data_IF_908378629247
#
_entry.id   IF_908378629247
#
_cell.length_a   1.000
_cell.length_b   1.000
_cell.length_c   1.000
_cell.angle_alpha   90.00
_cell.angle_beta   90.00
_cell.angle_gamma   90.00
#
_symmetry.space_group_name_H-M   'P 1'
#
loop_
_entity.id
_entity.type
_entity.pdbx_description
1 polymer ?
#
# COMPACT_ATOMS: atom_id res chain seq x y z
N UNK A 1 8.70 6.70 11.41
CA UNK A 1 7.76 7.15 12.35
C UNK A 1 6.48 7.83 11.17
N UNK A 2 6.66 8.88 10.71
CA UNK A 2 6.11 9.23 9.75
C UNK A 2 4.69 8.77 8.87
N UNK A 3 5.93 7.50 8.31
CA UNK A 3 4.94 6.10 7.75
C UNK A 3 3.91 5.76 8.48
N UNK A 4 4.46 5.86 9.75
CA UNK A 4 3.14 4.92 10.62
C UNK A 4 2.12 5.47 10.31
N UNK A 5 2.11 6.32 10.93
CA UNK A 5 0.76 7.63 10.92
C UNK A 5 -0.08 7.73 10.14
N UNK A 6 0.48 7.49 8.84
CA UNK A 6 -0.17 7.63 7.07
C UNK A 6 -0.32 6.20 6.47
N UNK A 7 0.23 5.19 7.29
CA UNK A 7 -0.35 3.97 6.32
C UNK A 7 -1.45 3.52 5.82
N UNK A 8 -2.55 4.40 6.29
CA UNK A 8 -3.92 4.07 5.94
C UNK A 8 -4.27 4.71 4.45
N UNK A 9 -3.54 6.12 4.41
CA UNK A 9 -3.24 6.69 3.49
C UNK A 9 -2.31 6.60 2.10
N UNK A 10 -1.22 6.13 1.96
CA UNK A 10 -0.54 5.75 1.20
C UNK A 10 -0.21 4.38 0.84
N UNK A 11 0.22 4.18 -0.56
CA UNK A 11 0.10 2.90 -0.90
C UNK A 11 1.36 1.84 -0.43
N UNK A 12 2.35 2.31 -0.09
CA UNK A 12 3.62 1.25 0.90
C UNK A 12 2.68 1.02 2.07
N UNK A 13 2.01 1.86 2.50
CA UNK A 13 1.30 1.71 4.30
C UNK A 13 0.21 0.93 4.02
N UNK A 14 -0.48 0.59 2.74
CA UNK A 14 -1.59 -0.02 2.88
C UNK A 14 -1.63 -1.39 2.54
N UNK A 15 -0.28 -1.42 1.71
CA UNK A 15 0.40 -2.88 1.55
C UNK A 15 0.58 -3.82 2.50
N UNK A 16 1.24 -2.53 3.02
CA UNK A 16 1.63 -3.28 4.83
C UNK A 16 0.90 -3.83 5.63
N UNK A 17 -0.10 -3.17 5.50
CA UNK A 17 -1.27 -3.35 6.87
C UNK A 17 -2.42 -4.82 5.65
N UNK A 18 -1.92 -4.72 4.59
CA UNK A 18 -2.84 -5.96 3.97
C UNK A 18 -2.39 -7.71 4.33
N UNK A 19 -0.89 -7.27 4.90
CA UNK A 19 -0.31 -8.47 4.75
C UNK A 19 -0.56 -8.46 6.13
N UNK A 20 -1.12 -7.76 7.32
CA UNK A 20 -1.28 -8.24 8.47
C UNK A 20 -2.51 -8.54 8.49
N UNK A 21 -2.32 -9.91 9.45
CA UNK A 21 -3.76 -10.43 10.14
C UNK A 21 -4.68 -8.81 10.68
N UNK A 22 -6.16 -9.43 10.99
CA UNK A 22 -7.23 -8.73 11.69
C UNK A 22 -6.45 -7.95 13.17
N UNK A 23 -5.89 -8.48 13.92
CA UNK A 23 -5.52 -8.28 15.26
C UNK A 23 -4.29 -7.17 14.77
N UNK A 24 -3.50 -7.54 13.88
CA UNK A 24 -2.09 -6.79 13.59
C UNK A 24 -2.52 -5.51 13.82
N UNK A 25 -3.36 -5.49 12.38
CA UNK A 25 -4.28 -4.17 12.36
C UNK A 25 -5.06 -3.46 13.40
N UNK A 26 -5.55 -4.14 13.83
CA UNK A 26 -6.62 -3.49 14.63
C UNK A 26 -5.40 -2.40 15.90
N UNK A 27 -4.20 -3.43 16.38
CA UNK A 27 -3.45 -2.61 16.99
C UNK A 27 -2.48 -1.81 16.76
N UNK A 28 -2.31 -1.96 15.56
CA UNK A 28 -1.52 -0.82 14.60
C UNK A 28 -2.38 0.30 14.50
N UNK A 29 -3.95 0.71 14.16
CA UNK A 29 -4.88 1.41 14.41
C UNK A 29 -5.49 2.14 15.64
N UNK A 30 -5.36 1.04 16.57
CA UNK A 30 -5.26 1.36 18.06
C UNK A 30 -4.26 2.82 18.69
N UNK A 31 -3.27 2.65 17.90
CA UNK A 31 -2.08 4.04 18.08
C UNK A 31 -2.04 4.74 17.51
N UNK A 32 -2.85 4.47 16.14
CA UNK A 32 -3.01 5.72 15.21
C UNK A 32 -3.97 5.90 14.72
N UNK A 33 -4.31 7.33 14.50
CA UNK A 33 -5.64 7.62 14.16
C UNK A 33 -5.59 7.64 12.75
N UNK A 34 -6.35 7.26 11.74
CA UNK A 34 -6.97 7.68 10.23
C UNK A 34 -6.99 8.76 9.84
N UNK A 35 -6.44 9.55 10.59
CA UNK A 35 -6.17 11.30 9.90
C UNK A 35 -6.54 11.28 8.84
N UNK A 36 -7.09 12.16 7.81
CA UNK A 36 -7.31 13.01 7.12
C UNK A 36 -6.64 13.51 6.40
N UNK A 37 -5.77 13.40 5.62
CA UNK A 37 -4.53 13.98 4.52
C UNK A 37 -5.30 14.67 3.69
N UNK A 38 -6.03 13.88 2.82
CA UNK A 38 -7.21 14.44 1.52
C UNK A 38 -8.41 14.37 1.39
N UNK A 39 -9.16 14.84 0.67
CA UNK A 39 -9.97 14.46 0.64
C UNK A 39 -10.82 13.23 0.04
N UNK A 40 -9.89 12.53 -0.58
CA UNK A 40 -9.65 10.98 -0.71
C UNK A 40 -9.28 10.35 0.44
N UNK A 41 -8.70 10.76 1.28
CA UNK A 41 -8.37 9.90 2.61
C UNK A 41 -9.16 8.69 2.97
N UNK A 42 -9.17 7.48 3.29
CA UNK A 42 -10.18 6.84 3.85
C UNK A 42 -9.57 6.57 5.16
N UNK A 43 -11.11 7.28 6.12
CA UNK A 43 -11.06 7.61 7.49
C UNK A 43 -11.61 6.58 8.38
N UNK A 44 -12.15 5.51 7.78
CA UNK A 44 -12.87 4.66 8.06
C UNK A 44 -12.22 3.25 8.42
N UNK A 45 -12.17 2.91 9.36
CA UNK A 45 -11.83 1.64 9.34
C UNK A 45 -12.22 0.56 9.30
N UNK A 46 -13.42 0.39 9.04
CA UNK A 46 -14.39 -0.53 8.90
C UNK A 46 -13.97 -0.24 7.04
N UNK A 47 -13.75 0.66 6.22
CA UNK A 47 -13.88 0.86 4.87
C UNK A 47 -12.85 0.13 4.75
N UNK A 48 -11.69 0.57 5.11
CA UNK A 48 -10.31 0.44 5.47
C UNK A 48 -10.12 -1.22 5.61
N UNK A 49 -10.61 -2.08 5.95
CA UNK A 49 -10.31 -3.07 6.13
C UNK A 49 -10.98 -3.80 4.93
N UNK A 50 -12.52 -3.26 4.33
CA UNK A 50 -13.09 -4.17 3.67
C UNK A 50 -12.14 -3.80 2.10
N UNK A 51 -11.54 -2.89 2.06
CA UNK A 51 -10.78 -2.44 0.90
C UNK A 51 -9.82 -3.15 0.69
N UNK A 52 -8.69 -3.59 1.94
CA UNK A 52 -7.58 -4.64 1.98
C UNK A 52 -8.01 -6.20 1.81
N UNK A 53 -9.33 -6.22 2.37
CA UNK A 53 -9.61 -7.28 2.44
C UNK A 53 -10.20 -8.22 1.05
N UNK A 54 -10.44 -7.41 0.17
CA UNK A 54 -11.75 -7.14 -1.07
C UNK A 54 -10.38 -7.28 -2.16
N UNK A 55 -8.94 -6.78 -1.92
CA UNK A 55 -7.66 -7.09 -3.15
C UNK A 55 -7.15 -8.02 -3.11
N UNK A 56 -6.67 -8.68 -4.18
CA UNK A 56 -6.30 -10.06 -3.88
C UNK A 56 -4.89 -9.51 -4.02
N UNK A 57 -3.63 -10.33 -3.73
CA UNK A 57 -2.24 -9.72 -2.78
C UNK A 57 -1.41 -9.70 -4.56
N UNK A 58 -2.37 -10.38 -5.37
CA UNK A 58 -1.34 -9.97 -6.98
C UNK A 58 -1.86 -9.13 -7.51
N UNK A 59 -2.53 -8.01 -6.93
CA UNK A 59 -2.89 -7.01 -7.46
C UNK A 59 -2.35 -5.62 -6.79
N UNK A 60 -1.64 -4.82 -7.24
CA UNK A 60 -1.11 -3.80 -6.71
C UNK A 60 -2.19 -2.96 -5.83
N UNK A 61 -1.23 -2.63 -4.56
CA UNK A 61 -1.87 -1.01 -4.01
C UNK A 61 -1.70 -0.25 -4.65
N UNK A 62 -2.57 0.63 -4.71
CA UNK A 62 -3.24 2.36 -5.25
C UNK A 62 -3.24 3.11 -3.75
N UNK A 63 -2.71 4.20 -4.18
CA UNK A 63 -2.82 5.55 -3.57
C UNK A 63 -3.08 6.94 -4.79
N UNK A 64 -4.50 7.17 -5.00
CA UNK A 64 -4.69 7.78 -5.91
C UNK A 64 -5.20 9.17 -5.00
N UNK A 65 -4.12 9.97 -4.83
CA UNK A 65 -4.53 11.18 -3.90
C UNK A 65 -4.99 11.09 -2.42
N UNK A 66 -4.53 9.95 -1.87
CA UNK A 66 -5.24 9.64 -0.83
C UNK A 66 -4.27 10.36 0.24
N UNK A 67 -2.83 10.27 0.14
CA UNK A 67 -1.88 11.05 1.04
C UNK A 67 -1.79 12.09 0.69
N UNK A 68 -1.47 12.48 -0.84
CA UNK A 68 -1.35 13.86 -1.00
C UNK A 68 -1.67 14.28 -2.17
N UNK A 69 -2.95 15.56 -2.60
CA UNK A 69 -2.93 16.25 -3.41
C UNK A 69 -1.75 16.08 -4.82
N UNK A 70 -2.73 15.96 -5.86
CA UNK A 70 -1.33 15.64 -7.21
C UNK A 70 -0.31 14.44 -7.55
N UNK A 71 -0.56 13.24 -6.20
CA UNK A 71 0.31 12.62 -6.48
C UNK A 71 -0.52 11.33 -6.19
N UNK A 72 0.20 10.12 -7.49
CA UNK A 72 -0.71 8.54 -7.30
C UNK A 72 0.46 7.75 -7.10
N UNK A 73 0.41 6.68 -6.42
CA UNK A 73 1.36 5.33 -6.20
C UNK A 73 0.93 4.52 -5.88
N UNK A 74 1.63 3.37 -5.91
CA UNK A 74 1.49 2.38 -6.41
C UNK A 74 2.22 0.97 -5.91
N UNK A 75 1.72 -0.14 -4.81
CA UNK A 75 2.77 -0.69 -4.23
C UNK A 75 2.33 -1.86 -4.36
N UNK A 76 4.02 -2.94 -4.59
CA UNK A 76 3.59 -4.43 -4.41
C UNK A 76 4.24 -5.32 -3.31
N UNK A 77 3.52 -6.04 -2.66
CA UNK A 77 4.09 -6.77 -1.52
C UNK A 77 5.48 -7.77 -1.72
N UNK A 78 6.55 -7.42 -1.43
CA UNK A 78 7.21 -8.33 -1.51
C UNK A 78 7.62 -9.38 -0.11
N UNK A 79 7.38 -10.48 -0.13
CA UNK A 79 7.83 -11.73 0.96
C UNK A 79 9.16 -12.86 0.72
N UNK A 80 9.95 -12.23 1.87
CA UNK A 80 10.99 -13.61 1.61
C UNK A 80 11.20 -14.19 2.91
N UNK A 81 10.75 -15.74 2.87
CA UNK A 81 10.19 -16.57 4.48
C UNK A 81 9.56 -15.41 5.36
N UNK A 82 9.64 -15.32 6.19
CA UNK A 82 9.45 -14.27 7.50
C UNK A 82 9.33 -12.90 6.95
N UNK A 83 10.31 -12.62 6.53
CA UNK A 83 9.94 -11.07 5.59
C UNK A 83 9.61 -10.69 5.19
N UNK A 84 8.97 -9.29 5.58
CA UNK A 84 7.63 -8.58 4.57
C UNK A 84 8.53 -7.59 4.42
N UNK A 85 7.85 -7.03 3.26
CA UNK A 85 7.88 -5.54 3.03
C UNK A 85 7.39 -5.12 1.24
N UNK A 86 7.76 -4.30 0.67
CA UNK A 86 6.81 -3.70 -0.40
C UNK A 86 7.94 -2.67 -1.60
N UNK A 87 7.62 -3.11 -2.50
CA UNK A 87 8.44 -2.15 -3.51
C UNK A 87 7.28 -0.92 -3.72
N UNK A 88 7.42 0.07 -4.36
CA UNK A 88 6.81 1.14 -4.15
C UNK A 88 7.07 2.15 -5.48
N UNK A 89 6.16 2.94 -6.05
CA UNK A 89 6.56 3.94 -7.32
C UNK A 89 5.07 4.82 -6.83
N UNK A 90 5.92 6.19 -7.22
CA UNK A 90 4.59 7.45 -7.39
C UNK A 90 5.31 8.22 -8.48
N UNK A 91 4.05 8.50 -8.50
CA UNK A 91 4.37 9.46 -10.46
C UNK A 91 3.19 10.87 -9.93
N UNK A 92 3.29 12.27 -10.59
CA UNK A 92 2.35 13.02 -10.32
C UNK A 92 1.48 12.62 -11.08
N UNK A 93 0.21 13.51 -10.85
CA UNK A 93 -1.23 13.00 -11.14
C UNK A 93 -1.08 13.49 -12.62
N UNK A 94 -1.01 13.83 -13.78
CA UNK A 94 -0.78 14.53 -15.05
C UNK A 94 -0.48 13.03 -15.39
N UNK A 95 0.45 12.03 -14.64
CA UNK A 95 0.49 10.73 -15.33
C UNK A 95 0.03 9.72 -14.65
N UNK A 96 -1.03 9.77 -13.99
CA UNK A 96 -1.94 8.98 -13.27
C UNK A 96 -2.69 7.61 -14.39
N UNK A 97 -2.86 8.27 -15.31
CA UNK A 97 -2.65 7.15 -16.43
C UNK A 97 -1.79 5.72 -16.85
N UNK A 98 -1.06 6.05 -16.66
CA UNK A 98 0.27 4.92 -16.59
C UNK A 98 0.44 4.45 -15.02
N UNK A 99 -0.23 5.05 -14.23
CA UNK A 99 -0.36 4.03 -13.50
C UNK A 99 0.12 2.68 -13.07
N UNK A 100 -1.29 2.15 -13.50
CA UNK A 100 -1.42 1.06 -13.46
C UNK A 100 -0.73 0.68 -14.46
N UNK A 101 -0.27 0.94 -15.77
CA UNK A 101 0.62 -0.20 -16.30
C UNK A 101 2.09 -0.12 -15.50
N UNK A 102 2.64 0.94 -14.82
CA UNK A 102 3.70 1.10 -14.49
C UNK A 102 3.21 0.12 -13.21
N UNK A 103 2.49 -0.16 -12.75
CA UNK A 103 2.50 -0.85 -11.27
C UNK A 103 2.11 -2.99 -11.63
N UNK A 104 2.07 -2.64 -12.80
CA UNK A 104 1.86 -4.26 -13.28
C UNK A 104 3.26 -4.51 -13.67
N UNK A 105 4.09 -3.28 -13.99
CA UNK A 105 5.86 -4.15 -14.63
C UNK A 105 6.27 -3.81 -13.58
N UNK A 106 6.13 -3.34 -12.20
CA UNK A 106 6.53 -3.27 -10.98
C UNK A 106 6.46 -4.86 -10.22
N UNK A 107 5.12 -5.07 -10.50
CA UNK A 107 4.64 -6.55 -9.83
C UNK A 107 5.59 -7.55 -10.51
N UNK A 108 5.77 -7.89 -11.67
CA UNK A 108 6.08 -8.46 -12.74
C UNK A 108 7.63 -8.87 -12.31
N UNK A 109 8.40 -7.53 -11.93
CA UNK A 109 9.63 -7.27 -11.26
C UNK A 109 9.72 -7.59 -9.59
N UNK A 110 9.00 -7.61 -9.14
CA UNK A 110 8.71 -8.04 -7.63
C UNK A 110 8.95 -9.75 -7.70
N UNK A 111 9.01 -10.99 -8.07
CA UNK A 111 9.32 -12.12 -8.26
C UNK A 111 10.69 -12.32 -8.09
N UNK A 112 11.40 -12.14 -9.38
CA UNK A 112 12.82 -12.44 -9.37
C UNK A 112 13.34 -11.28 -7.63
N UNK A 113 13.39 -10.72 -7.71
CA UNK A 113 13.47 -9.86 -6.44
C UNK A 113 13.62 -10.82 -5.24
N UNK A 114 12.18 -11.10 -5.02
CA UNK A 114 12.09 -12.57 -4.56
C UNK A 114 12.97 -13.68 -4.71
N UNK A 115 13.12 -14.16 -5.77
CA UNK A 115 14.22 -15.36 -5.65
C UNK A 115 15.44 -15.07 -5.49
N UNK A 116 16.16 -14.02 -5.46
CA UNK A 116 17.36 -13.26 -5.28
C UNK A 116 16.92 -13.08 -3.40
N UNK A 117 16.25 -12.47 -3.02
CA UNK A 117 16.46 -12.84 -1.40
C UNK A 117 16.30 -14.01 -1.03
N UNK A 118 15.88 -14.95 -1.60
CA UNK A 118 15.35 -16.53 -0.91
C UNK A 118 16.67 -17.53 -0.89
N UNK A 119 17.41 -17.06 -1.90
CA UNK A 119 18.92 -17.56 -2.16
C UNK A 119 20.13 -17.37 -1.34
#
# INVERSE_FOLDING_TARGET
AEFRRTAHASAVGKCLLAQLDHDGRMDHLSRRKTARLTSRTITNEKVLFHKLDSQPPTVPMLDLQEYAVGTVCAAVPITAGATVGCLALSMPLEHAHRLRQAADALNRRAAPVLLSLSL
#
